data_IF_415770473518
#
_entry.id   IF_415770473518
#
_cell.length_a   1.000
_cell.length_b   1.000
_cell.length_c   1.000
_cell.angle_alpha   90.00
_cell.angle_beta   90.00
_cell.angle_gamma   90.00
#
_symmetry.space_group_name_H-M   'P 1'
#
loop_
_entity.id
_entity.type
_entity.pdbx_description
1 polymer ?
#
# COMPACT_ATOMS: atom_id res chain seq x y z
N UNK A 1 -40.99 -2.51 9.14
CA UNK A 1 -39.94 -1.93 8.31
C UNK A 1 -38.58 -2.47 9.29
N UNK A 2 -37.75 -3.25 8.42
CA UNK A 2 -36.44 -4.15 8.70
C UNK A 2 -35.33 -4.16 7.87
N UNK A 3 -34.17 -2.70 9.04
CA UNK A 3 -33.13 -2.51 8.83
C UNK A 3 -32.11 -3.76 8.66
N UNK A 4 -31.86 -4.03 7.56
CA UNK A 4 -30.20 -4.62 8.00
C UNK A 4 -29.17 -3.78 7.97
N UNK A 5 -28.15 -4.59 9.32
CA UNK A 5 -27.00 -3.97 9.30
C UNK A 5 -25.99 -4.22 8.35
N UNK A 6 -25.16 -3.95 7.94
CA UNK A 6 -23.89 -4.31 7.11
C UNK A 6 -22.77 -4.84 8.57
N UNK A 7 -22.65 -5.90 8.68
CA UNK A 7 -21.59 -5.99 9.30
C UNK A 7 -20.09 -6.34 8.77
N UNK A 8 -19.73 -5.13 8.90
CA UNK A 8 -18.37 -5.18 8.80
C UNK A 8 -16.74 -6.33 9.25
N UNK A 9 -17.14 -6.89 7.64
CA UNK A 9 -16.29 -7.81 7.96
C UNK A 9 -14.45 -7.51 7.61
N UNK A 10 -13.61 -7.02 8.76
CA UNK A 10 -12.55 -7.54 8.75
C UNK A 10 -11.75 -8.47 9.59
N UNK A 11 -12.78 -9.51 9.02
CA UNK A 11 -12.21 -10.83 9.87
C UNK A 11 -11.95 -11.50 8.71
N UNK A 12 -10.99 -11.11 7.99
CA UNK A 12 -10.10 -12.85 7.09
C UNK A 12 -8.55 -11.95 6.92
N UNK A 13 -8.07 -11.58 7.55
CA UNK A 13 -6.58 -10.89 7.96
C UNK A 13 -5.82 -11.84 8.35
N UNK A 14 -6.15 -12.82 8.92
CA UNK A 14 -5.29 -13.61 10.04
C UNK A 14 -4.77 -14.62 10.08
N UNK A 15 -5.46 -15.13 8.66
CA UNK A 15 -5.04 -17.02 7.88
C UNK A 15 -3.56 -16.68 6.95
N UNK A 16 -3.06 -15.94 6.77
CA UNK A 16 -2.33 -15.99 5.80
C UNK A 16 -0.59 -15.63 6.25
N UNK A 17 -0.58 -15.54 6.91
CA UNK A 17 0.63 -15.49 7.91
C UNK A 17 1.96 -16.92 8.12
N UNK A 18 1.17 -17.95 7.46
CA UNK A 18 1.40 -19.46 8.46
C UNK A 18 2.29 -20.33 7.09
N UNK A 19 2.12 -20.43 5.74
CA UNK A 19 2.52 -21.29 4.24
C UNK A 19 3.33 -20.40 3.33
N UNK A 20 4.29 -19.47 4.03
CA UNK A 20 5.02 -19.03 3.03
C UNK A 20 6.02 -20.54 2.01
N UNK A 21 5.18 -21.46 1.41
CA UNK A 21 5.70 -22.13 0.91
C UNK A 21 6.50 -20.95 -0.18
N UNK A 22 8.02 -21.22 -0.92
CA UNK A 22 8.89 -20.63 -1.51
C UNK A 22 7.71 -20.18 -3.47
N UNK A 23 6.71 -19.77 -3.27
CA UNK A 23 6.16 -19.29 -3.99
C UNK A 23 6.74 -17.82 -5.08
N UNK A 24 6.88 -18.31 -6.27
CA UNK A 24 7.19 -16.61 -6.96
C UNK A 24 6.48 -15.83 -6.58
N UNK A 25 6.94 -14.09 -6.44
CA UNK A 25 6.02 -13.69 -6.30
C UNK A 25 5.29 -13.06 -7.05
N UNK A 26 3.90 -12.40 -6.97
CA UNK A 26 3.70 -11.97 -7.61
C UNK A 26 2.88 -10.77 -7.55
N UNK A 27 2.13 -10.50 -9.02
CA UNK A 27 1.62 -8.63 -8.60
C UNK A 27 0.71 -8.46 -7.84
N UNK A 28 0.06 -9.37 -7.15
CA UNK A 28 -0.62 -9.00 -6.45
C UNK A 28 0.26 -8.94 -5.02
N UNK A 29 1.45 -9.32 -4.56
CA UNK A 29 2.02 -9.36 -3.91
C UNK A 29 2.86 -8.05 -3.62
N UNK A 30 3.03 -7.59 -4.80
CA UNK A 30 3.67 -6.10 -5.27
C UNK A 30 2.62 -5.15 -4.86
N UNK A 31 1.53 -5.06 -5.20
CA UNK A 31 0.57 -4.41 -4.76
C UNK A 31 -0.01 -4.14 -3.37
N UNK A 32 0.18 -5.50 -2.39
CA UNK A 32 -0.04 -5.25 -1.68
C UNK A 32 1.01 -4.39 -0.64
N UNK A 33 2.24 -4.32 -1.06
CA UNK A 33 3.44 -4.08 -0.53
C UNK A 33 3.11 -2.37 -0.49
N UNK A 34 2.66 -2.05 -2.10
CA UNK A 34 2.36 -0.61 -2.33
C UNK A 34 1.78 -0.25 -1.35
N UNK A 35 0.68 -0.70 -1.02
CA UNK A 35 -0.63 -0.66 -0.04
C UNK A 35 0.20 -0.11 1.30
N UNK A 36 0.79 -1.36 1.46
CA UNK A 36 1.69 -1.47 3.11
C UNK A 36 2.45 -0.25 3.29
N UNK A 37 3.26 0.28 2.08
CA UNK A 37 4.00 1.69 2.29
C UNK A 37 3.29 2.60 2.40
N UNK A 38 2.35 2.98 1.58
CA UNK A 38 1.11 4.01 1.57
C UNK A 38 0.20 4.35 2.93
N UNK A 39 0.34 3.09 3.76
CA UNK A 39 -0.63 2.98 5.15
C UNK A 39 0.70 3.43 5.86
N UNK A 40 1.70 2.93 6.27
CA UNK A 40 2.95 3.55 6.88
C UNK A 40 3.59 5.01 6.45
N UNK A 41 3.06 5.53 5.87
CA UNK A 41 3.52 7.11 5.33
C UNK A 41 2.34 8.13 5.82
N UNK A 42 1.17 7.85 6.48
CA UNK A 42 0.42 8.59 7.13
C UNK A 42 -0.88 9.11 6.36
N UNK A 43 -0.58 8.53 4.72
CA UNK A 43 -1.50 9.40 3.54
C UNK A 43 -3.09 8.98 4.19
N UNK A 44 -3.23 7.95 4.31
CA UNK A 44 -4.51 7.77 4.74
C UNK A 44 -5.35 8.21 6.17
N UNK A 45 -4.36 9.12 6.74
CA UNK A 45 -5.13 9.98 8.01
C UNK A 45 -5.21 11.48 7.08
N UNK A 46 -4.17 11.60 6.63
CA UNK A 46 -4.01 12.89 5.89
C UNK A 46 -4.87 13.43 4.89
N UNK A 47 -5.65 12.20 4.05
CA UNK A 47 -6.60 12.22 3.14
C UNK A 47 -7.91 12.51 3.65
N UNK A 48 -7.95 11.31 4.92
CA UNK A 48 -9.49 11.84 5.55
C UNK A 48 -9.84 12.73 6.09
N UNK A 49 -8.43 13.35 6.80
CA UNK A 49 -8.32 15.19 7.23
C UNK A 49 -8.97 15.82 5.95
N UNK A 50 -8.36 15.82 4.99
CA UNK A 50 -8.69 16.55 3.48
C UNK A 50 -9.95 16.20 3.54
N UNK A 51 -10.73 14.99 3.63
CA UNK A 51 -12.61 15.33 3.14
C UNK A 51 -13.08 15.70 4.51
N UNK A 52 -12.33 15.67 5.63
CA UNK A 52 -13.61 16.59 6.73
C UNK A 52 -13.40 17.82 6.55
N UNK A 53 -12.23 18.39 6.46
CA UNK A 53 -11.77 19.94 6.47
C UNK A 53 -11.72 20.89 5.72
N UNK A 54 -11.94 19.66 4.44
CA UNK A 54 -11.67 20.71 3.14
C UNK A 54 -10.26 21.28 2.76
N UNK A 55 -8.69 20.64 4.04
CA UNK A 55 -7.74 21.87 3.80
C UNK A 55 -6.61 20.31 2.74
N UNK A 56 -6.06 20.95 1.81
CA UNK A 56 -5.68 20.90 1.40
C UNK A 56 -4.58 19.38 1.90
N UNK A 57 -4.53 18.54 1.01
CA UNK A 57 -3.31 17.23 1.49
C UNK A 57 -1.87 17.61 1.55
N UNK A 58 -0.79 18.04 2.48
CA UNK A 58 0.26 17.56 1.74
C UNK A 58 1.14 17.22 1.23
N UNK A 59 1.82 18.12 -0.15
CA UNK A 59 2.00 18.02 -1.57
C UNK A 59 2.94 16.59 -1.51
N UNK A 60 3.93 16.26 -0.49
CA UNK A 60 4.85 15.09 -0.47
C UNK A 60 4.16 13.96 -0.13
N UNK A 61 3.11 13.75 0.13
CA UNK A 61 2.03 12.58 0.50
C UNK A 61 1.38 12.26 -0.86
N UNK A 62 0.97 13.17 -1.80
CA UNK A 62 0.29 13.09 -2.92
C UNK A 62 0.97 12.37 -3.75
N UNK A 63 2.43 13.19 -3.76
CA UNK A 63 3.72 12.42 -4.49
C UNK A 63 4.49 11.13 -4.21
N UNK A 64 4.36 10.69 -2.71
CA UNK A 64 4.70 9.70 -2.50
C UNK A 64 3.72 8.48 -2.99
N UNK A 65 2.23 9.19 -3.24
CA UNK A 65 1.07 7.97 -3.26
C UNK A 65 1.69 7.42 -5.20
N UNK A 66 2.08 8.41 -6.02
CA UNK A 66 2.02 8.26 -7.19
C UNK A 66 3.48 7.68 -7.54
N UNK A 67 4.74 7.84 -6.67
CA UNK A 67 5.60 7.23 -6.54
C UNK A 67 5.36 5.74 -6.33
N UNK A 68 4.92 5.67 -5.12
CA UNK A 68 4.21 4.13 -4.54
C UNK A 68 3.49 3.18 -6.01
N UNK A 69 2.44 4.12 -6.46
CA UNK A 69 1.65 3.17 -7.83
C UNK A 69 2.81 3.13 -8.78
N UNK A 70 3.08 4.01 -8.98
CA UNK A 70 4.45 3.86 -10.11
C UNK A 70 5.36 2.31 -10.41
N UNK A 71 6.02 2.83 -9.19
CA UNK A 71 6.82 1.76 -8.67
C UNK A 71 6.11 -0.17 -8.81
N UNK A 72 5.09 -0.20 -8.16
CA UNK A 72 4.42 -0.98 -8.04
C UNK A 72 3.77 -1.38 -9.58
N UNK A 73 3.55 -0.85 -10.44
CA UNK A 73 3.47 -1.10 -11.89
C UNK A 73 4.41 -1.65 -12.64
N UNK A 74 5.50 -1.08 -12.35
CA UNK A 74 7.28 -1.20 -12.80
C UNK A 74 7.50 -2.86 -12.35
N UNK A 75 7.49 -3.34 -11.26
CA UNK A 75 8.11 -4.55 -10.40
C UNK A 75 6.93 -5.47 -11.05
N UNK A 76 5.32 -5.16 -11.19
CA UNK A 76 4.73 -6.13 -11.70
C UNK A 76 4.82 -6.31 -13.09
N UNK A 77 5.60 -5.62 -14.08
CA UNK A 77 5.85 -6.28 -15.07
C UNK A 77 7.24 -7.07 -15.31
N UNK A 78 7.46 -6.88 -14.30
CA UNK A 78 9.53 -8.07 -14.50
C UNK A 78 8.80 -9.27 -14.34
N UNK A 79 9.86 -9.97 -15.20
CA UNK A 79 9.51 -11.53 -15.09
C UNK A 79 10.86 -12.30 -15.16
N UNK A 80 11.46 -12.98 -14.00
CA UNK A 80 10.59 -12.72 -12.95
C UNK A 80 10.45 -11.99 -11.91
N UNK A 81 9.15 -11.85 -10.82
CA UNK A 81 9.54 -10.45 -9.98
C UNK A 81 10.34 -11.01 -9.22
N UNK A 82 11.37 -9.98 -8.66
CA UNK A 82 12.45 -10.08 -7.58
C UNK A 82 11.98 -10.69 -6.35
N UNK A 83 12.22 -11.42 -5.79
CA UNK A 83 12.17 -12.45 -4.37
C UNK A 83 12.11 -11.49 -3.38
N UNK A 84 13.14 -10.11 -3.30
CA UNK A 84 13.44 -9.14 -2.71
C UNK A 84 12.83 -7.92 -3.09
N UNK A 85 11.85 -8.18 -3.82
CA UNK A 85 10.83 -6.90 -4.25
C UNK A 85 10.39 -5.97 -2.89
N UNK A 86 10.60 -6.26 -1.61
CA UNK A 86 10.32 -5.52 -0.73
C UNK A 86 11.23 -4.38 -0.17
N UNK A 87 12.43 -4.86 -0.67
CA UNK A 87 13.76 -4.04 -0.38
C UNK A 87 13.52 -2.34 -0.63
N UNK A 88 14.28 -1.85 0.19
CA UNK A 88 13.85 0.21 -0.12
C UNK A 88 14.67 0.39 -1.44
N UNK A 89 15.90 -0.75 -1.91
CA UNK A 89 16.42 -0.36 -2.95
C UNK A 89 15.11 -0.22 -4.30
N UNK A 90 13.82 -0.83 -4.31
CA UNK A 90 12.91 -0.67 -5.00
C UNK A 90 11.70 0.30 -5.04
N UNK A 91 11.78 0.79 -4.11
CA UNK A 91 10.67 1.77 -3.46
C UNK A 91 10.93 3.08 -3.66
N UNK A 92 9.94 4.17 -3.76
CA UNK A 92 10.38 5.51 -3.13
C UNK A 92 10.86 5.89 -1.85
N UNK A 93 12.14 6.22 -1.22
CA UNK A 93 12.21 6.71 0.01
C UNK A 93 11.79 8.56 0.25
N UNK A 94 11.51 8.20 1.16
CA UNK A 94 10.93 9.95 1.95
C UNK A 94 12.60 10.23 1.92
N UNK A 95 13.36 10.95 0.83
CA UNK A 95 14.44 11.15 1.02
C UNK A 95 14.25 12.43 2.10
N UNK A 96 14.68 12.32 3.26
CA UNK A 96 14.64 13.57 4.40
C UNK A 96 15.46 14.55 4.11
N UNK A 97 15.42 15.31 4.11
CA UNK A 97 16.35 16.76 3.23
C UNK A 97 16.94 16.52 5.20
N UNK A 98 18.35 16.41 4.96
CA UNK A 98 19.07 16.64 5.98
C UNK A 98 19.83 18.01 6.44
#
# INVERSE_FOLDING_TARGET
>A
MKFRVIEGGLGKAADEVGAAAQRQPSSEDVRREAVRRLRESGYHTSYVRQLATGAPQPEALRYLKMQLDFAAQTLSRLNPIPEDFHADAYWPSVERSR
#
